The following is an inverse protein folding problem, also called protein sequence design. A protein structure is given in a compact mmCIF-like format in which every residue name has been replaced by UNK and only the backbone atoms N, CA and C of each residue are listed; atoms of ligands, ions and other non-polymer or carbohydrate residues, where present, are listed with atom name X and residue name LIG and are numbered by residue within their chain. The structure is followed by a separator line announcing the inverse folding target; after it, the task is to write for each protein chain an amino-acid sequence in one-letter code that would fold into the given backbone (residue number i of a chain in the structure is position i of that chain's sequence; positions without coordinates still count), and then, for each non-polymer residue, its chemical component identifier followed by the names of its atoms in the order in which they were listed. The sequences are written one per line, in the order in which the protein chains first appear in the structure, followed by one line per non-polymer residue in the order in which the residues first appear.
data_IF_806884823329
#
_entry.id   IF_806884823329
#
_cell.length_a   1.000
_cell.length_b   1.000
_cell.length_c   1.000
_cell.angle_alpha   90.00
_cell.angle_beta   90.00
_cell.angle_gamma   90.00
#
_symmetry.space_group_name_H-M   'P 1'
#
loop_
_entity.id
_entity.type
_entity.pdbx_description
1 polymer ?
#
# COMPACT_ATOMS: atom_id res chain seq x y z
N UNK A 1 17.38 4.99 17.15
CA UNK A 1 18.72 3.93 17.14
C UNK A 1 19.48 5.61 16.61
N UNK A 2 19.43 5.06 15.38
CA UNK A 2 19.92 6.09 14.51
C UNK A 2 19.40 7.59 15.11
N UNK A 3 18.77 7.93 15.32
CA UNK A 3 18.49 9.52 15.37
C UNK A 3 19.03 9.87 16.61
N UNK A 4 19.20 9.09 17.92
CA UNK A 4 20.12 9.46 19.13
C UNK A 4 21.39 9.26 18.95
N UNK A 5 22.20 8.28 18.18
CA UNK A 5 23.48 8.17 18.14
C UNK A 5 24.12 8.86 17.18
N UNK A 6 23.57 9.34 16.32
CA UNK A 6 24.12 9.81 14.74
C UNK A 6 24.90 9.11 13.71
N UNK A 7 25.36 8.11 14.42
CA UNK A 7 25.88 7.04 13.77
C UNK A 7 25.32 6.21 12.87
N UNK A 8 25.83 6.50 11.49
CA UNK A 8 25.82 5.67 10.10
C UNK A 8 25.46 4.44 10.62
N UNK A 9 24.93 3.48 9.94
CA UNK A 9 24.35 2.37 10.31
C UNK A 9 25.76 0.92 9.96
N UNK A 10 27.03 1.35 9.07
CA UNK A 10 28.12 0.50 9.59
C UNK A 10 29.25 0.53 11.02
N UNK A 11 28.56 1.38 11.42
CA UNK A 11 29.75 1.20 12.62
C UNK A 11 29.05 1.11 14.10
N UNK A 12 27.22 1.28 13.83
CA UNK A 12 26.90 1.48 14.82
C UNK A 12 26.76 -0.28 15.43
N UNK A 13 27.27 -0.41 17.18
CA UNK A 13 27.36 -1.52 17.60
C UNK A 13 26.02 -1.42 19.09
N UNK A 14 25.79 -2.48 19.33
CA UNK A 14 24.80 -2.39 20.44
C UNK A 14 24.90 -3.55 21.39
N UNK A 15 25.44 -2.64 22.51
CA UNK A 15 26.17 -3.09 23.70
C UNK A 15 27.48 -4.38 23.16
N UNK A 16 28.31 -3.62 22.40
CA UNK A 16 29.53 -3.95 21.99
C UNK A 16 29.45 -4.97 21.01
N UNK A 17 28.34 -5.38 20.20
CA UNK A 17 27.85 -6.05 19.23
C UNK A 17 27.99 -5.46 17.97
N UNK A 18 28.98 -6.23 16.93
CA UNK A 18 29.09 -5.19 15.50
C UNK A 18 28.48 -6.35 14.57
N UNK A 19 27.90 -7.55 15.05
CA UNK A 19 27.05 -8.28 14.36
C UNK A 19 25.83 -9.36 14.97
N UNK A 20 24.99 -9.16 13.91
CA UNK A 20 23.75 -10.08 14.94
C UNK A 20 23.19 -11.15 13.75
N UNK A 21 23.19 -12.62 13.88
CA UNK A 21 22.41 -12.94 12.60
C UNK A 21 23.59 -12.64 11.00
N UNK A 22 24.87 -12.54 11.17
CA UNK A 22 25.45 -12.51 9.63
C UNK A 22 25.38 -11.02 9.36
N UNK A 23 24.26 -9.94 10.08
CA UNK A 23 23.83 -8.64 9.63
C UNK A 23 24.66 -7.77 10.64
N UNK A 24 24.91 -6.57 10.26
CA UNK A 24 26.07 -5.56 11.06
C UNK A 24 24.59 -4.85 12.14
N UNK A 25 25.01 -4.43 13.13
CA UNK A 25 23.98 -4.10 13.90
C UNK A 25 23.05 -3.55 14.07
N UNK A 26 23.71 -2.13 13.26
CA UNK A 26 22.68 -1.03 12.77
C UNK A 26 21.54 -1.34 12.01
N UNK A 27 22.24 -2.55 11.20
CA UNK A 27 21.23 -2.76 10.09
C UNK A 27 19.71 -3.80 10.48
N UNK A 28 20.07 -4.08 11.70
CA UNK A 28 19.00 -5.47 12.77
C UNK A 28 18.74 -4.30 13.33
N UNK A 29 18.95 -3.60 14.03
CA UNK A 29 18.27 -2.25 15.12
C UNK A 29 17.04 -1.73 13.34
N UNK A 30 17.75 -1.56 12.88
CA UNK A 30 17.10 -0.57 11.97
C UNK A 30 15.54 -1.22 11.00
N UNK A 31 15.95 -2.91 11.06
CA UNK A 31 15.06 -4.10 10.49
C UNK A 31 13.92 -4.10 11.51
N UNK A 32 14.57 -3.94 12.97
CA UNK A 32 13.72 -4.50 13.97
C UNK A 32 12.53 -3.40 14.20
N UNK A 33 13.19 -2.63 14.31
CA UNK A 33 12.08 -0.96 14.44
C UNK A 33 11.40 -0.52 13.26
N UNK A 34 12.01 -0.66 11.97
CA UNK A 34 10.89 -1.00 10.86
C UNK A 34 9.92 -1.91 10.93
N UNK A 35 10.14 -2.90 11.52
CA UNK A 35 8.75 -4.51 11.51
C UNK A 35 7.57 -3.64 12.85
N UNK A 36 8.16 -2.95 13.48
CA UNK A 36 7.31 -2.40 14.85
C UNK A 36 6.65 -1.26 14.54
N UNK A 37 7.42 -0.49 13.70
CA UNK A 37 6.91 0.54 12.64
C UNK A 37 5.36 -0.07 11.80
N UNK A 38 6.06 -1.30 11.13
CA UNK A 38 4.84 -1.68 10.24
C UNK A 38 3.58 -2.16 11.06
N UNK A 39 3.93 -3.30 11.80
CA UNK A 39 2.96 -3.35 12.63
C UNK A 39 1.98 -2.52 13.25
N UNK A 40 2.35 -1.06 14.15
CA UNK A 40 2.03 -0.33 14.39
C UNK A 40 0.69 0.51 13.44
N UNK A 41 1.63 0.58 12.07
CA UNK A 41 0.79 1.24 10.96
C UNK A 41 -0.36 0.58 10.74
N UNK A 42 -0.74 -0.88 10.57
CA UNK A 42 -1.95 -1.58 10.24
C UNK A 42 -2.90 -1.30 11.58
N UNK A 43 -2.09 -1.12 12.31
CA UNK A 43 -3.39 -1.38 13.74
C UNK A 43 -3.61 -0.51 14.08
N UNK A 44 -3.03 0.86 13.38
CA UNK A 44 -3.41 2.42 13.38
C UNK A 44 -4.59 2.71 12.69
N UNK A 45 -4.62 1.82 11.07
CA UNK A 45 -5.46 2.36 9.91
C UNK A 45 -6.89 0.99 10.25
N UNK A 46 -6.70 0.46 10.75
CA UNK A 46 -7.84 -0.31 11.39
C UNK A 46 -8.78 0.07 12.37
N UNK A 47 -7.92 0.38 13.48
CA UNK A 47 -8.50 1.12 14.69
C UNK A 47 -8.98 2.63 14.17
N UNK A 48 -8.39 3.71 13.22
CA UNK A 48 -9.06 4.96 12.71
C UNK A 48 -10.33 4.54 11.99
N UNK A 49 -10.25 3.23 10.89
CA UNK A 49 -11.45 2.78 10.52
C UNK A 49 -12.89 2.53 11.27
N UNK A 50 -12.51 1.77 12.14
CA UNK A 50 -13.34 1.56 12.74
C UNK A 50 -14.11 2.43 13.80
N UNK A 51 -12.91 3.28 14.10
CA UNK A 51 -13.45 4.61 15.24
C UNK A 51 -14.75 5.58 14.30
N UNK A 52 -14.25 5.81 12.46
CA UNK A 52 -14.85 6.78 11.46
C UNK A 52 -15.88 5.56 11.35
N UNK A 53 -16.69 4.09 11.16
CA UNK A 53 -17.43 3.79 11.10
C UNK A 53 -18.24 3.86 12.82
N UNK A 54 -17.76 4.26 13.46
CA UNK A 54 -18.19 4.15 15.01
C UNK A 54 -19.22 5.59 15.28
N UNK A 55 -18.21 6.48 14.63
CA UNK A 55 -18.78 8.06 14.77
C UNK A 55 -19.94 8.46 13.82
N UNK A 56 -19.61 7.65 12.98
CA UNK A 56 -20.18 8.05 11.38
C UNK A 56 -21.39 7.74 11.27
N UNK A 57 -21.68 6.14 11.91
CA UNK A 57 -22.60 5.18 11.33
C UNK A 57 -23.42 5.91 11.93
N UNK A 58 -24.88 5.82 10.69
CA UNK A 58 -25.86 6.58 10.22
C UNK A 58 -25.81 8.18 9.19
N UNK A 59 -24.56 8.38 9.25
CA UNK A 59 -24.15 10.02 8.79
C UNK A 59 -23.69 9.85 7.61
N UNK A 60 -22.49 11.03 7.41
CA UNK A 60 -21.29 10.88 6.06
C UNK A 60 -20.78 9.84 6.18
N UNK A 61 -20.72 8.63 6.26
CA UNK A 61 -19.50 7.48 6.62
C UNK A 61 -18.74 7.53 5.31
N UNK A 62 -19.61 7.62 4.25
CA UNK A 62 -18.46 7.58 3.09
C UNK A 62 -17.21 8.66 2.89
N UNK A 63 -17.61 9.75 3.13
CA UNK A 63 -17.42 11.19 3.16
C UNK A 63 -16.37 11.04 3.92
N UNK A 64 -16.38 10.68 5.73
CA UNK A 64 -15.30 10.65 6.53
C UNK A 64 -13.82 9.75 5.89
N UNK A 65 -14.57 8.40 5.21
CA UNK A 65 -13.80 7.28 5.29
C UNK A 65 -12.40 7.95 3.95
N UNK A 66 -13.99 8.50 2.89
CA UNK A 66 -13.01 8.83 1.87
C UNK A 66 -11.82 10.48 2.35
N UNK A 67 -11.91 11.16 3.40
CA UNK A 67 -10.94 12.00 3.88
C UNK A 67 -10.06 11.40 4.26
N UNK A 68 -10.03 9.87 5.13
CA UNK A 68 -9.26 9.38 5.56
C UNK A 68 -8.30 8.99 4.41
N UNK A 69 -8.42 8.11 3.51
CA UNK A 69 -7.85 7.73 2.86
C UNK A 69 -6.89 9.19 2.02
N UNK A 70 -7.71 10.37 1.93
CA UNK A 70 -7.59 11.66 1.16
C UNK A 70 -5.96 12.08 1.72
N UNK A 71 -6.31 11.87 2.90
CA UNK A 71 -5.29 12.63 3.88
C UNK A 71 -3.70 11.43 4.22
N UNK A 72 -4.20 9.97 4.08
CA UNK A 72 -3.05 9.07 3.65
C UNK A 72 -2.31 9.19 2.81
N UNK A 73 -3.10 10.01 1.53
CA UNK A 73 -2.51 9.40 0.03
C UNK A 73 -1.75 11.16 0.21
N UNK A 74 -2.14 12.41 0.61
CA UNK A 74 -1.80 13.32 0.91
C UNK A 74 0.05 13.27 1.55
N UNK A 75 -0.03 12.42 3.13
CA UNK A 75 1.37 12.20 3.94
C UNK A 75 1.83 11.49 2.97
N UNK A 76 1.55 10.31 2.37
CA UNK A 76 2.72 9.65 1.36
C UNK A 76 3.12 10.54 -0.03
N UNK A 77 2.61 11.15 -0.58
CA UNK A 77 3.24 12.36 -1.34
C UNK A 77 4.00 13.51 -0.80
N UNK A 78 3.84 13.95 0.50
CA UNK A 78 4.43 14.77 0.75
C UNK A 78 5.55 13.91 1.50
N UNK A 79 5.59 12.57 1.69
CA UNK A 79 6.42 11.95 2.06
C UNK A 79 7.75 11.97 0.91
N UNK A 80 7.19 11.44 0.05
CA UNK A 80 8.39 10.92 -1.02
C UNK A 80 8.63 12.29 -1.61
N UNK A 81 8.34 13.55 -1.47
CA UNK A 81 8.50 14.81 -2.18
C UNK A 81 9.38 15.50 -1.11
N UNK A 82 9.61 15.68 -0.05
CA UNK A 82 10.38 15.97 1.39
C UNK A 82 11.31 15.29 1.56
N UNK A 83 11.86 14.02 1.68
CA UNK A 83 12.58 12.89 2.09
C UNK A 83 13.91 13.08 1.78
N UNK A 84 14.18 13.43 -0.23
CA UNK A 84 15.77 13.63 -0.33
C UNK A 84 16.26 15.10 0.09
N UNK A 85 15.06 16.16 -0.49
CA UNK A 85 15.40 17.27 -0.67
C UNK A 85 15.99 17.58 1.21
N UNK A 86 15.14 17.28 2.09
CA UNK A 86 15.04 17.45 3.62
C UNK A 86 17.04 16.50 3.95
N UNK A 87 17.10 15.08 3.58
CA UNK A 87 18.28 14.88 3.95
C UNK A 87 19.07 15.27 3.92
N UNK A 88 19.60 15.46 2.55
CA UNK A 88 20.46 16.81 2.09
C UNK A 88 20.74 18.20 2.15
N UNK A 89 19.74 19.00 3.04
CA UNK A 89 20.22 19.94 3.58
C UNK A 89 20.29 19.90 5.37
N UNK A 90 19.90 18.89 6.11
CA UNK A 90 20.00 18.53 7.31
C UNK A 90 20.24 17.37 7.94
N UNK A 91 20.61 16.30 6.68
CA UNK A 91 21.18 14.69 6.80
C UNK A 91 20.26 14.19 7.21
N UNK A 92 20.53 12.88 6.43
CA UNK A 92 20.51 11.08 6.33
C UNK A 92 19.11 10.60 7.64
N UNK A 93 19.16 11.54 8.76
CA UNK A 93 18.25 10.90 9.82
C UNK A 93 17.31 11.98 9.95
N UNK A 94 17.37 13.08 9.25
CA UNK A 94 16.46 14.28 9.41
C UNK A 94 14.80 13.45 8.90
N UNK A 95 14.36 12.95 7.85
CA UNK A 95 13.45 12.52 7.70
C UNK A 95 12.75 11.62 8.68
N UNK A 96 13.53 10.84 9.10
CA UNK A 96 12.98 9.88 10.18
C UNK A 96 12.69 10.73 11.10
N UNK A 97 13.77 11.69 11.87
CA UNK A 97 13.15 12.38 13.02
C UNK A 97 11.83 13.18 12.65
N UNK A 98 11.98 13.92 11.47
CA UNK A 98 10.43 14.65 11.47
C UNK A 98 9.40 13.66 11.83
N UNK A 99 9.53 12.59 10.28
CA UNK A 99 8.41 11.28 10.70
C UNK A 99 7.99 11.14 12.46
N UNK A 100 9.25 10.98 13.31
CA UNK A 100 8.62 10.79 14.79
C UNK A 100 8.08 11.27 15.19
N UNK A 101 8.46 13.03 14.85
CA UNK A 101 7.74 13.95 15.51
C UNK A 101 6.56 14.12 15.44
N UNK A 102 5.75 14.12 13.58
CA UNK A 102 4.40 13.98 13.60
C UNK A 102 3.60 12.46 14.36
N UNK A 103 4.39 11.73 14.19
CA UNK A 103 3.95 10.50 14.74
C UNK A 103 3.54 10.50 16.42
N UNK A 104 4.58 11.19 17.40
CA UNK A 104 4.14 11.89 18.72
C UNK A 104 3.39 13.09 18.59
N UNK A 105 2.70 13.88 17.64
CA UNK A 105 2.02 14.61 17.64
C UNK A 105 0.88 13.97 17.56
N UNK A 106 0.53 12.69 16.51
CA UNK A 106 -0.66 12.05 16.45
C UNK A 106 -1.04 11.26 17.53
N UNK A 107 -0.14 10.62 18.34
CA UNK A 107 -0.20 10.38 19.14
C UNK A 107 -0.82 10.79 20.43
N UNK A 108 -0.21 11.96 20.74
CA UNK A 108 -0.91 13.01 21.79
C UNK A 108 -2.93 13.40 21.18
N UNK A 109 -2.39 13.24 19.58
CA UNK A 109 -4.19 13.45 19.54
C UNK A 109 -4.96 12.44 19.36
N UNK A 110 -4.60 11.20 19.69
CA UNK A 110 -5.30 9.93 19.71
C UNK A 110 -5.67 10.08 21.42
N UNK A 111 -4.58 10.65 21.93
CA UNK A 111 -5.06 10.45 23.68
C UNK A 111 -6.10 11.52 24.17
N UNK A 112 -5.89 12.76 23.24
CA UNK A 112 -7.14 13.43 23.47
C UNK A 112 -8.87 12.68 22.76
N UNK A 113 -8.39 11.83 21.48
CA UNK A 113 -9.34 11.56 21.33
C UNK A 113 -10.26 10.50 21.89
N UNK A 114 -9.42 9.63 22.34
CA UNK A 114 -9.35 8.29 23.40
C UNK A 114 -10.67 8.75 24.67
N UNK A 115 -10.36 10.06 25.33
CA UNK A 115 -11.01 10.46 26.45
C UNK A 115 -12.39 10.77 26.14
N UNK A 116 -12.67 11.61 24.24
CA UNK A 116 -13.69 11.67 24.02
C UNK A 116 -14.63 10.50 23.38
N UNK A 117 -13.71 9.09 23.10
CA UNK A 117 -14.50 7.69 22.30
C UNK A 117 -15.04 7.26 23.71
N UNK A 118 -14.46 7.21 25.07
CA UNK A 118 -15.00 6.58 26.22
C UNK A 118 -16.37 7.53 26.66
N UNK A 119 -16.32 8.68 26.12
CA UNK A 119 -18.07 9.16 26.68
C UNK A 119 -18.73 8.71 25.40
N UNK A 120 -18.63 8.81 24.04
CA UNK A 120 -19.62 7.88 22.96
C UNK A 120 -19.83 7.03 23.65
N UNK A 121 -18.85 5.83 23.97
CA UNK A 121 -19.12 4.59 24.49
C UNK A 121 -20.71 4.45 25.68
N UNK A 122 -20.04 5.36 26.38
CA UNK A 122 -20.93 5.42 28.00
C UNK A 122 -22.68 6.08 27.38
N UNK A 123 -22.75 6.87 26.24
CA UNK A 123 -23.72 7.52 25.76
C UNK A 123 -24.36 6.36 24.99
N UNK A 124 -23.86 5.27 23.86
CA UNK A 124 -24.35 4.22 23.45
C UNK A 124 -24.42 3.43 24.37
N UNK A 125 -23.96 3.02 25.18
CA UNK A 125 -24.44 2.08 26.01
C UNK A 125 -25.66 2.09 26.85
N UNK A 126 -25.67 3.71 27.64
CA UNK A 126 -27.02 3.88 27.78
C UNK A 126 -28.45 4.15 26.40
N UNK A 127 -27.96 4.72 25.77
CA UNK A 127 -28.80 4.39 24.72
C UNK A 127 -29.31 2.89 24.51
N UNK A 128 -28.79 2.31 24.36
CA UNK A 128 -29.14 0.55 23.86
C UNK A 128 -29.41 0.08 25.04
N UNK A 129 -29.26 0.05 26.53
CA UNK A 129 -30.04 -0.12 27.29
C UNK A 129 -31.54 0.40 27.53
N UNK A 130 -31.70 1.70 27.38
CA UNK A 130 -33.11 1.97 26.90
C UNK A 130 -33.73 1.97 25.85
N UNK A 131 -33.09 1.75 24.84
CA UNK A 131 -33.84 0.71 23.78
C UNK A 131 -33.92 -0.46 23.50
N UNK A 132 -33.64 -1.32 24.87
CA UNK A 132 -33.97 -2.84 24.64
C UNK A 132 -33.10 -3.75 23.47
N UNK A 133 -32.03 -3.19 22.98
CA UNK A 133 -31.42 -4.25 21.89
C UNK A 133 -29.90 -3.89 22.11
N UNK A 134 -29.38 -5.66 22.73
CA UNK A 134 -28.55 -6.24 22.48
C UNK A 134 -27.79 -5.27 21.20
N UNK A 135 -26.30 -5.17 20.93
CA UNK A 135 -25.45 -5.16 20.18
C UNK A 135 -25.05 -5.92 19.66
N UNK A 136 -25.56 -7.27 18.87
CA UNK A 136 -24.70 -8.47 18.58
C UNK A 136 -23.26 -7.58 17.92
N UNK A 137 -22.59 -7.19 18.51
CA UNK A 137 -21.09 -7.66 18.20
C UNK A 137 -20.99 -9.18 17.25
N UNK A 138 -20.47 -8.56 15.86
CA UNK A 138 -20.39 -10.05 14.83
C UNK A 138 -18.82 -10.39 15.92
N UNK A 139 -19.34 -11.99 16.41
CA UNK A 139 -17.98 -12.62 16.64
C UNK A 139 -17.32 -13.48 15.85
N UNK A 140 -16.15 -12.87 15.58
CA UNK A 140 -15.73 -13.77 14.86
C UNK A 140 -15.33 -15.81 15.03
N UNK A 141 -15.42 -16.18 13.95
CA UNK A 141 -16.13 -17.88 14.27
C UNK A 141 -15.04 -18.06 13.39
N UNK A 142 -14.03 -19.33 13.68
CA UNK A 142 -12.99 -20.21 13.17
C UNK A 142 -13.77 -20.57 11.56
N UNK A 143 -15.34 -21.01 11.75
CA UNK A 143 -16.16 -21.67 10.36
C UNK A 143 -15.91 -20.68 9.34
N UNK A 144 -15.92 -19.73 9.59
CA UNK A 144 -16.26 -18.44 8.27
C UNK A 144 -14.66 -18.07 8.18
N UNK A 145 -13.72 -18.66 8.51
CA UNK A 145 -12.13 -18.49 8.14
C UNK A 145 -11.87 -19.68 6.80
N UNK A 146 -12.34 -21.24 7.27
CA UNK A 146 -12.48 -22.45 6.24
C UNK A 146 -13.53 -21.98 5.47
N UNK A 147 -15.04 -21.35 5.62
CA UNK A 147 -15.77 -21.21 4.55
C UNK A 147 -14.72 -19.86 3.42
N UNK A 148 -14.39 -19.06 3.78
CA UNK A 148 -13.76 -18.43 2.95
C UNK A 148 -12.96 -19.10 2.23
N UNK A 149 -11.97 -19.68 2.78
CA UNK A 149 -10.59 -20.44 2.13
C UNK A 149 -11.17 -22.16 1.01
N UNK A 150 -11.85 -22.03 1.42
CA UNK A 150 -12.35 -23.02 0.77
C UNK A 150 -13.15 -22.36 -1.45
N UNK A 151 -13.78 -21.12 -0.80
CA UNK A 151 -14.37 -20.16 -2.04
C UNK A 151 -13.05 -19.97 -2.94
N UNK A 152 -13.11 -20.07 -4.44
CA UNK A 152 -12.28 -20.33 -5.56
C UNK A 152 -12.05 -18.50 -5.81
N UNK A 153 -13.48 -17.38 -5.81
CA UNK A 153 -13.13 -16.49 -5.63
C UNK A 153 -12.29 -15.50 -4.49
N UNK A 154 -12.24 -16.27 -3.13
CA UNK A 154 -11.33 -15.71 -2.46
C UNK A 154 -9.58 -16.04 -2.79
N UNK A 155 -9.59 -16.80 -3.64
CA UNK A 155 -8.25 -17.09 -3.83
C UNK A 155 -7.45 -16.10 -5.16
N UNK A 156 -8.51 -15.94 -6.15
CA UNK A 156 -8.59 -15.21 -7.30
C UNK A 156 -8.02 -13.99 -6.99
N UNK A 157 -9.27 -12.86 -5.86
CA UNK A 157 -8.88 -11.48 -5.78
C UNK A 157 -7.79 -11.80 -4.49
N UNK A 158 -7.60 -12.66 -4.00
CA UNK A 158 -6.28 -12.61 -3.05
C UNK A 158 -4.77 -12.57 -3.55
N UNK A 159 -5.03 -13.43 -4.81
CA UNK A 159 -3.97 -13.80 -5.69
C UNK A 159 -3.75 -12.54 -6.41
N UNK A 160 -4.62 -11.97 -6.85
CA UNK A 160 -4.78 -10.61 -7.91
C UNK A 160 -4.35 -9.38 -6.66
N UNK A 161 -4.69 -9.34 -5.46
CA UNK A 161 -4.45 -8.36 -4.64
C UNK A 161 -2.90 -8.12 -4.70
N UNK A 162 -2.48 -9.08 -4.38
CA UNK A 162 -0.77 -9.68 -3.68
C UNK A 162 0.04 -8.89 -5.21
N UNK A 163 -0.07 -9.58 -6.55
CA UNK A 163 -0.22 -9.40 -7.41
C UNK A 163 0.32 -7.77 -7.86
N UNK A 164 -0.76 -7.26 -7.89
CA UNK A 164 -0.92 -5.92 -8.24
C UNK A 164 -0.62 -5.34 -7.32
N UNK A 165 -0.51 -5.12 -5.89
CA UNK A 165 0.08 -4.33 -4.94
C UNK A 165 1.92 -4.20 -4.92
N UNK A 166 1.80 -5.65 -5.54
CA UNK A 166 3.50 -5.86 -5.43
C UNK A 166 4.05 -5.01 -6.60
N UNK A 167 3.79 -5.14 -8.02
CA UNK A 167 4.15 -4.18 -8.69
C UNK A 167 4.37 -2.68 -8.30
N UNK A 168 3.22 -2.19 -7.24
CA UNK A 168 3.16 -0.67 -7.20
C UNK A 168 4.01 -0.46 -5.91
N UNK A 169 3.77 -0.56 -5.02
CA UNK A 169 4.32 -0.78 -3.57
C UNK A 169 5.90 -0.89 -3.56
N UNK A 170 6.33 -1.95 -3.87
CA UNK A 170 7.83 -2.12 -3.80
C UNK A 170 8.66 -1.61 -5.16
N UNK A 171 8.17 -1.05 -6.07
CA UNK A 171 8.77 -0.50 -7.48
C UNK A 171 8.69 0.81 -6.52
N UNK A 172 7.42 1.73 -6.15
CA UNK A 172 7.42 3.14 -5.75
C UNK A 172 9.27 2.96 -4.64
N UNK A 173 9.41 2.11 -3.98
CA UNK A 173 10.68 1.69 -3.37
C UNK A 173 11.89 2.53 -3.89
N UNK A 174 11.93 1.81 -5.19
CA UNK A 174 13.06 1.76 -6.03
C UNK A 174 13.19 3.03 -6.78
N UNK A 175 12.00 4.04 -6.93
CA UNK A 175 11.27 4.79 -8.43
C UNK A 175 11.96 5.69 -8.23
N UNK A 176 12.36 6.61 -7.27
CA UNK A 176 13.12 7.78 -6.80
C UNK A 176 14.32 7.42 -7.82
N UNK A 177 15.53 6.12 -7.60
CA UNK A 177 16.71 6.12 -7.60
C UNK A 177 16.58 5.35 -9.48
N UNK A 178 15.69 5.36 -10.06
CA UNK A 178 15.55 4.34 -11.37
C UNK A 178 15.12 6.09 -12.25
N UNK A 179 14.52 7.20 -11.21
CA UNK A 179 14.58 8.02 -12.42
C UNK A 179 15.72 9.15 -12.85
N UNK A 180 16.43 8.75 -11.24
CA UNK A 180 17.63 9.56 -11.24
C UNK A 180 18.76 9.07 -11.98
N UNK A 181 18.86 7.66 -11.98
CA UNK A 181 19.69 7.00 -12.61
C UNK A 181 19.66 6.59 -14.36
N UNK A 182 18.64 5.98 -14.71
CA UNK A 182 18.30 5.68 -16.05
C UNK A 182 17.54 7.34 -16.96
N UNK A 183 16.61 8.18 -16.09
CA UNK A 183 16.32 8.86 -17.02
C UNK A 183 16.69 10.31 -16.39
N UNK A 184 17.82 10.49 -15.75
CA UNK A 184 19.05 11.68 -15.36
C UNK A 184 17.76 12.80 -14.89
N UNK A 185 16.87 12.60 -14.39
CA UNK A 185 15.96 13.34 -13.66
C UNK A 185 17.14 14.11 -12.13
N UNK A 186 16.65 14.96 -12.05
CA UNK A 186 17.52 15.73 -10.69
C UNK A 186 16.73 15.33 -9.27
N UNK A 187 17.66 14.96 -8.37
CA UNK A 187 17.68 14.17 -7.00
C UNK A 187 16.77 14.61 -6.83
N UNK A 188 16.45 16.39 -6.58
CA UNK A 188 15.68 17.02 -5.50
C UNK A 188 14.02 16.93 -5.65
N UNK A 189 14.02 16.69 -7.22
CA UNK A 189 12.53 16.17 -7.60
C UNK A 189 12.31 14.80 -8.02
N UNK A 190 12.63 13.55 -8.16
CA UNK A 190 13.10 12.36 -8.41
C UNK A 190 11.65 11.79 -7.53
N UNK A 191 11.84 11.97 -5.85
CA UNK A 191 10.96 11.89 -5.08
C UNK A 191 9.83 12.33 -5.45
N UNK A 192 9.39 13.46 -5.56
CA UNK A 192 7.81 14.05 -6.12
C UNK A 192 7.62 13.25 -6.96
N UNK A 193 8.15 13.04 -8.61
CA UNK A 193 7.58 12.45 -9.20
C UNK A 193 7.55 10.42 -9.40
N UNK A 194 8.34 10.04 -8.31
CA UNK A 194 8.11 8.88 -7.55
C UNK A 194 6.66 8.99 -6.92
N UNK A 195 6.18 9.88 -6.20
CA UNK A 195 5.00 10.03 -5.45
C UNK A 195 4.00 10.10 -6.44
N UNK A 196 3.95 10.58 -7.61
CA UNK A 196 2.40 10.71 -8.25
C UNK A 196 1.63 9.98 -8.71
N UNK A 197 1.62 8.69 -8.30
CA UNK A 197 0.75 7.25 -8.32
C UNK A 197 0.14 7.61 -7.48
N UNK A 198 0.44 8.30 -5.96
CA UNK A 198 -0.60 8.66 -4.71
C UNK A 198 -1.36 9.65 -5.20
N UNK A 199 -0.62 10.82 -5.52
CA UNK A 199 -2.03 11.86 -6.57
C UNK A 199 -2.72 11.20 -7.21
N UNK A 200 -3.08 10.38 -7.91
CA UNK A 200 -3.37 9.93 -9.13
C UNK A 200 -4.53 9.62 -8.13
N UNK A 201 -4.13 8.39 -7.12
CA UNK A 201 -5.08 7.57 -6.37
C UNK A 201 -6.12 8.51 -5.74
N UNK A 202 -5.24 9.84 -4.87
CA UNK A 202 -6.17 10.51 -4.16
C UNK A 202 -7.42 11.43 -5.61
N UNK A 203 -7.22 11.40 -6.23
CA UNK A 203 -8.09 12.51 -7.00
C UNK A 203 -9.02 11.31 -7.59
N UNK A 204 -8.46 9.82 -8.72
CA UNK A 204 -9.16 9.29 -9.25
C UNK A 204 -10.09 7.88 -8.90
N UNK A 205 -9.32 7.85 -7.79
CA UNK A 205 -9.96 6.57 -7.08
C UNK A 205 -11.81 6.92 -6.59
N UNK A 206 -11.91 8.18 -5.93
CA UNK A 206 -13.83 8.47 -5.78
C UNK A 206 -14.21 8.79 -7.08
N UNK A 207 -13.38 8.63 -8.19
CA UNK A 207 -13.63 8.88 -9.63
C UNK A 207 -14.27 7.71 -10.14
N UNK A 208 -13.55 6.82 -10.46
CA UNK A 208 -13.40 5.48 -10.32
C UNK A 208 -14.62 4.65 -9.71
N UNK A 209 -14.65 5.22 -8.48
CA UNK A 209 -15.65 4.52 -7.74
C UNK A 209 -17.01 4.56 -8.24
N UNK A 210 -17.05 6.16 -8.24
CA UNK A 210 -18.22 5.87 -8.47
C UNK A 210 -18.67 6.11 -9.77
N UNK A 211 -17.55 5.58 -10.60
CA UNK A 211 -18.14 4.98 -12.04
C UNK A 211 -18.57 3.34 -12.30
N UNK A 212 -17.87 2.69 -11.19
CA UNK A 212 -18.25 1.34 -10.83
C UNK A 212 -19.68 1.33 -10.09
N UNK A 213 -19.65 1.80 -9.46
CA UNK A 213 -21.28 1.84 -8.69
C UNK A 213 -22.12 2.05 -9.52
N UNK A 214 -21.75 3.03 -10.62
CA UNK A 214 -23.05 3.17 -11.42
C UNK A 214 -23.03 2.09 -12.88
N UNK A 215 -22.06 2.10 -12.76
CA UNK A 215 -21.74 0.71 -14.62
C UNK A 215 -21.38 -0.56 -13.92
N UNK A 216 -20.95 -0.80 -12.84
CA UNK A 216 -20.33 -1.83 -12.68
C UNK A 216 -18.82 -2.14 -13.08
N UNK A 217 -18.37 -3.39 -13.95
CA UNK A 217 -18.02 -3.69 -14.41
C UNK A 217 -16.05 -4.17 -14.03
N UNK A 218 -16.54 -4.46 -12.60
CA UNK A 218 -15.63 -4.40 -11.78
C UNK A 218 -13.78 -5.34 -12.24
N UNK A 219 -14.77 -6.56 -12.69
CA UNK A 219 -13.48 -7.72 -13.14
C UNK A 219 -13.01 -6.87 -14.57
N UNK A 220 -13.82 -6.29 -15.08
CA UNK A 220 -13.11 -5.94 -16.60
C UNK A 220 -12.03 -4.82 -15.96
N UNK A 221 -12.29 -3.54 -15.14
CA UNK A 221 -11.65 -2.55 -15.03
C UNK A 221 -10.25 -3.36 -14.30
N UNK A 222 -10.41 -4.37 -13.19
CA UNK A 222 -9.05 -4.87 -12.54
C UNK A 222 -8.46 -5.76 -13.75
N UNK A 223 -8.68 -5.99 -14.49
CA UNK A 223 -8.20 -6.35 -16.00
C UNK A 223 -7.45 -4.80 -16.65
N UNK A 224 -8.25 -4.13 -17.09
CA UNK A 224 -7.49 -2.91 -17.44
C UNK A 224 -6.20 -2.55 -16.80
N UNK A 225 -6.45 -2.22 -15.59
CA UNK A 225 -5.24 -2.11 -14.44
C UNK A 225 -4.25 -2.95 -14.73
N UNK A 226 -4.75 -3.73 -14.71
CA UNK A 226 -3.12 -5.04 -14.49
C UNK A 226 -2.40 -4.81 -16.13
N UNK A 227 -3.49 -4.78 -17.22
CA UNK A 227 -2.87 -4.27 -18.18
C UNK A 227 -2.15 -3.68 -18.55
N UNK A 228 -2.45 -2.21 -17.85
CA UNK A 228 -1.80 -0.97 -17.49
C UNK A 228 -0.48 -1.04 -17.17
N UNK A 229 -0.09 -2.02 -15.92
CA UNK A 229 0.92 -2.33 -15.61
C UNK A 229 1.65 -3.17 -16.21
N UNK A 230 1.58 -3.61 -17.15
CA UNK A 230 2.36 -4.60 -17.82
C UNK A 230 3.12 -3.00 -18.67
N UNK A 231 2.42 -2.59 -19.10
CA UNK A 231 2.66 -1.17 -20.35
C UNK A 231 3.98 -0.29 -19.48
N UNK A 232 3.48 -0.35 -18.44
CA UNK A 232 4.18 0.77 -17.28
C UNK A 232 5.74 -0.43 -17.23
N UNK A 233 5.60 -1.53 -16.94
CA UNK A 233 6.85 -1.78 -16.21
C UNK A 233 7.97 -2.11 -17.45
N UNK A 234 7.11 -2.79 -18.62
CA UNK A 234 7.93 -3.41 -19.40
C UNK A 234 8.63 -2.29 -20.41
N UNK A 235 7.89 -0.88 -20.61
CA UNK A 235 9.03 -0.01 -20.95
C UNK A 235 9.56 0.95 -20.34
N UNK A 236 9.89 1.01 -19.05
CA UNK A 236 10.42 0.47 -17.62
C UNK A 236 11.45 0.01 -18.19
N UNK A 237 11.46 -1.29 -18.68
CA UNK A 237 12.51 -2.69 -18.67
C UNK A 237 13.09 -2.39 -19.99
N UNK A 238 13.05 -1.49 -21.13
CA UNK A 238 13.51 -0.78 -22.29
C UNK A 238 14.65 -0.17 -21.89
N UNK A 239 15.87 -0.47 -21.97
CA UNK A 239 17.14 0.20 -21.78
C UNK A 239 17.61 1.33 -22.47
N UNK A 240 17.21 1.65 -23.88
CA UNK A 240 17.06 2.70 -24.71
C UNK A 240 16.07 3.60 -24.17
N UNK A 241 15.24 3.35 -23.80
CA UNK A 241 13.90 4.83 -23.40
C UNK A 241 14.71 5.30 -22.08
N UNK A 242 15.37 6.51 -22.57
CA UNK A 242 15.74 7.07 -21.41
C UNK A 242 15.40 8.63 -21.03
N UNK A 243 14.40 8.93 -21.80
CA UNK A 243 13.75 10.27 -22.00
C UNK A 243 12.91 10.85 -20.85
N UNK A 244 12.83 11.47 -20.11
CA UNK A 244 12.51 12.04 -19.14
C UNK A 244 11.35 12.04 -18.57
N UNK A 245 10.66 12.94 -19.59
CA UNK A 245 9.12 12.79 -20.10
C UNK A 245 8.72 11.66 -19.92
N UNK A 246 8.88 10.39 -20.77
CA UNK A 246 8.28 9.14 -20.90
C UNK A 246 8.55 8.74 -19.69
N UNK A 247 9.23 8.77 -18.26
CA UNK A 247 9.17 8.28 -16.96
C UNK A 247 8.23 8.96 -16.45
N UNK A 248 7.82 10.16 -16.48
CA UNK A 248 6.63 11.02 -16.12
C UNK A 248 4.85 10.42 -16.29
N UNK A 249 5.02 10.14 -17.46
CA UNK A 249 3.53 9.79 -18.14
C UNK A 249 3.95 8.31 -17.66
N UNK A 250 4.61 7.48 -17.60
CA UNK A 250 4.28 5.97 -16.90
C UNK A 250 3.84 6.00 -15.48
N UNK A 251 4.57 7.02 -14.99
CA UNK A 251 4.06 7.55 -13.39
C UNK A 251 2.41 7.69 -13.76
N UNK A 252 1.97 8.68 -14.46
CA UNK A 252 0.81 8.81 -14.44
C UNK A 252 0.01 7.84 -14.52
N UNK A 253 0.33 7.40 -15.42
CA UNK A 253 -0.30 5.86 -16.15
C UNK A 253 -0.49 4.73 -14.82
N UNK A 254 0.33 4.73 -14.28
CA UNK A 254 0.46 3.90 -12.90
C UNK A 254 -0.18 4.86 -11.96
N UNK A 255 -0.06 5.65 -11.89
CA UNK A 255 -1.08 6.64 -10.50
C UNK A 255 -2.50 6.43 -11.14
N UNK A 256 -3.25 6.09 -12.88
CA UNK A 256 -4.50 5.70 -12.89
C UNK A 256 -4.56 4.47 -12.90
N UNK A 257 -3.77 3.55 -13.10
CA UNK A 257 -4.13 1.79 -12.73
C UNK A 257 -4.14 1.77 -10.82
N UNK A 258 -3.98 2.47 -10.48
CA UNK A 258 -3.39 2.28 -9.04
C UNK A 258 -4.42 2.95 -8.03
N UNK A 259 -5.09 3.70 -8.75
CA UNK A 259 -6.94 4.30 -8.22
C UNK A 259 -7.99 3.34 -9.13
N UNK A 260 -7.74 2.93 -10.08
CA UNK A 260 -8.60 1.70 -10.74
C UNK A 260 -9.11 0.50 -10.26
N UNK A 261 -8.04 -0.58 -9.82
CA UNK A 261 -8.03 -1.60 -9.60
C UNK A 261 -8.39 -1.60 -7.83
N UNK A 262 -8.37 -0.89 -6.90
CA UNK A 262 -8.60 -0.71 -5.61
C UNK A 262 -10.10 -0.27 -5.65
N UNK A 263 -10.52 0.88 -6.66
CA UNK A 263 -11.70 0.77 -6.61
C UNK A 263 -12.67 0.05 -7.19
N UNK A 264 -12.75 -1.26 -8.11
CA UNK A 264 -13.12 -2.02 -8.32
C UNK A 264 -12.79 -3.37 -7.44
N UNK A 265 -12.03 -3.72 -6.64
CA UNK A 265 -11.14 -5.18 -6.28
C UNK A 265 -12.09 -5.33 -5.17
N UNK A 266 -12.04 -3.76 -4.26
CA UNK A 266 -12.50 -4.13 -2.54
C UNK A 266 -13.67 -4.18 -2.47
N UNK A 267 -14.93 -3.39 -3.35
CA UNK A 267 -16.19 -3.35 -3.42
C UNK A 267 -16.44 -5.42 -4.27
N UNK A 268 -15.64 -5.91 -4.94
CA UNK A 268 -16.03 -7.00 -5.69
C UNK A 268 -15.81 -8.34 -4.32
N UNK A 269 -15.11 -7.65 -3.02
CA UNK A 269 -15.12 -9.02 -2.16
C UNK A 269 -16.38 -8.71 -1.76
N UNK A 270 -17.06 -7.62 -1.31
CA UNK A 270 -18.72 -7.22 -0.51
C UNK A 270 -19.35 -8.36 -1.42
N UNK A 271 -19.00 -8.47 -2.68
CA UNK A 271 -19.89 -9.03 -3.69
C UNK A 271 -20.26 -11.00 -3.67
N UNK A 272 -18.96 -11.32 -2.97
CA UNK A 272 -18.43 -12.77 -2.86
C UNK A 272 -18.68 -13.22 -1.97
N UNK A 273 -18.79 -12.26 -0.16
CA UNK A 273 -18.60 -12.81 0.35
C UNK A 273 -20.06 -11.71 1.27
N UNK A 274 -20.78 -12.77 2.32
CA UNK A 274 -21.75 -12.47 3.01
C UNK A 274 -20.97 -10.98 4.21
N UNK A 275 -22.23 -9.90 4.34
CA UNK A 275 -21.46 -9.42 5.32
C UNK A 275 -20.99 -9.90 6.79
N UNK A 276 -21.19 -10.52 7.05
CA UNK A 276 -21.08 -11.43 8.19
C UNK A 276 -19.52 -12.37 8.54
N UNK A 277 -18.77 -12.31 7.23
CA UNK A 277 -17.84 -12.54 6.79
C UNK A 277 -16.64 -11.78 6.06
N UNK A 278 -17.07 -10.43 5.93
CA UNK A 278 -16.44 -9.65 5.13
C UNK A 278 -14.81 -9.36 6.04
N UNK A 279 -15.53 -8.63 7.22
CA UNK A 279 -14.21 -8.65 7.89
C UNK A 279 -13.14 -9.36 7.88
N UNK A 280 -13.28 -10.72 8.00
CA UNK A 280 -11.96 -12.34 8.15
C UNK A 280 -11.82 -12.07 6.47
N UNK A 281 -12.65 -11.82 5.30
CA UNK A 281 -12.26 -12.17 4.23
C UNK A 281 -10.98 -10.65 4.06
N UNK A 282 -11.49 -9.94 4.45
CA UNK A 282 -10.30 -8.58 4.00
C UNK A 282 -9.09 -8.77 5.00
N UNK A 283 -9.03 -9.40 5.92
CA UNK A 283 -7.90 -9.40 6.93
C UNK A 283 -7.25 -10.50 6.74
N UNK A 284 -7.81 -11.41 5.61
CA UNK A 284 -6.71 -12.61 5.33
C UNK A 284 -6.51 -12.02 4.05
N UNK A 285 -6.95 -11.62 3.06
CA UNK A 285 -6.94 -10.65 2.14
C UNK A 285 -5.42 -9.85 1.98
N UNK A 286 -5.45 -9.13 3.38
CA UNK A 286 -4.23 -8.36 3.86
C UNK A 286 -3.17 -8.88 4.15
N UNK A 287 -3.35 -9.90 5.01
CA UNK A 287 -1.97 -10.61 5.25
C UNK A 287 -1.45 -11.41 4.11
N UNK A 288 -1.85 -12.09 3.13
CA UNK A 288 -1.56 -12.19 1.84
C UNK A 288 -1.33 -11.13 0.97
N UNK A 289 -1.44 -9.99 1.02
CA UNK A 289 -1.07 -9.08 0.45
C UNK A 289 0.68 -9.30 1.25
N UNK A 290 0.44 -8.57 2.57
CA UNK A 290 1.52 -8.34 2.97
C UNK A 290 3.00 -9.28 2.95
N UNK A 291 2.39 -10.28 2.94
CA UNK A 291 3.94 -11.38 2.02
C UNK A 291 4.38 -10.99 0.63
N UNK A 292 3.74 -10.33 -0.07
CA UNK A 292 4.04 -9.96 -1.53
C UNK A 292 4.69 -8.71 -1.10
N UNK A 293 4.05 -7.70 -0.49
CA UNK A 293 4.70 -6.25 -0.02
C UNK A 293 6.14 -6.37 0.81
N UNK A 294 6.35 -7.88 1.61
CA UNK A 294 7.66 -8.05 2.44
C UNK A 294 8.25 -8.84 1.52
N UNK A 295 7.88 -9.73 0.51
CA UNK A 295 9.16 -10.32 -0.01
C UNK A 295 9.37 -9.76 -1.73
N UNK A 296 8.70 -9.19 -2.32
CA UNK A 296 8.83 -8.49 -3.45
C UNK A 296 10.23 -7.38 -3.27
N UNK A 297 10.56 -6.31 -2.17
CA UNK A 297 11.28 -6.00 -1.87
C UNK A 297 12.54 -6.42 -1.99
N UNK A 298 12.54 -7.60 -1.44
CA UNK A 298 14.05 -7.98 -0.86
C UNK A 298 14.02 -8.65 -1.71
N UNK A 299 13.46 -9.59 -2.66
CA UNK A 299 14.18 -10.13 -4.13
C UNK A 299 14.65 -9.34 -5.06
N UNK A 300 13.90 -7.81 -4.66
CA UNK A 300 14.68 -7.23 -5.83
C UNK A 300 15.84 -6.41 -5.44
N UNK A 301 15.53 -5.86 -3.89
CA UNK A 301 17.07 -5.44 -3.43
C UNK A 301 17.78 -6.96 -3.68
N UNK A 302 17.96 -7.98 -3.59
CA UNK A 302 18.78 -9.24 -4.06
C UNK A 302 19.42 -9.12 -5.49
N UNK A 303 18.38 -8.91 -6.15
CA UNK A 303 18.85 -9.33 -7.47
C UNK A 303 19.33 -7.83 -7.53
N UNK A 304 19.44 -6.38 -7.30
CA UNK A 304 20.32 -5.51 -7.80
C UNK A 304 21.70 -5.87 -7.37
N UNK A 305 21.82 -5.80 -6.07
CA UNK A 305 23.39 -6.29 -5.57
C UNK A 305 23.81 -7.39 -5.87
N UNK A 306 23.08 -8.69 -6.20
CA UNK A 306 23.80 -9.62 -7.06
C UNK A 306 24.25 -9.25 -8.72
N UNK A 307 23.07 -8.99 -9.07
CA UNK A 307 23.14 -9.10 -10.74
C UNK A 307 23.37 -7.78 -11.46
N UNK A 308 22.75 -6.30 -10.95
CA UNK A 308 22.54 -5.36 -11.46
C UNK A 308 23.38 -4.12 -11.09
N UNK A 309 24.69 -4.53 -10.21
CA UNK A 309 25.77 -3.63 -10.38
C UNK A 309 26.21 -3.04 -11.24
N UNK A 310 25.89 -1.31 -12.08
CA UNK A 310 26.47 -1.31 -13.51
C UNK A 310 27.55 -0.40 -12.83
N UNK A 311 27.99 0.40 -11.82
CA UNK A 311 29.02 0.98 -11.62
C UNK A 311 29.04 1.29 -9.71
N UNK A 312 29.83 3.00 -9.96
CA UNK A 312 29.98 3.49 -8.39
C UNK A 312 29.13 4.60 -8.60
N UNK A 313 28.69 5.22 -7.71
CA UNK A 313 28.66 7.26 -7.71
C UNK A 313 29.57 7.77 -7.03
N UNK A 314 29.79 8.85 -7.30
CA UNK A 314 30.99 9.57 -6.72
C UNK A 314 31.24 9.60 -5.31
N UNK A 315 30.07 9.02 -4.35
CA UNK A 315 29.97 8.72 -2.62
C UNK A 315 30.52 7.85 -2.70
N UNK A 316 31.31 6.80 -3.41
CA UNK A 316 31.33 5.42 -3.31
C UNK A 316 30.09 4.68 -3.01
N UNK A 317 28.56 4.90 -3.02
CA UNK A 317 27.68 3.56 -2.97
C UNK A 317 27.51 3.33 -4.87
N UNK A 318 26.94 2.22 -4.42
CA UNK A 318 26.80 0.89 -5.86
C UNK A 318 25.44 2.02 -7.10
N UNK A 319 25.91 1.79 -8.18
CA UNK A 319 24.65 2.26 -9.41
C UNK A 319 24.26 0.97 -9.56
N UNK A 320 23.07 0.97 -9.81
CA UNK A 320 22.09 -0.32 -10.76
C UNK A 320 21.74 0.08 -11.82
N UNK A 321 21.43 -1.14 -12.62
CA UNK A 321 20.55 -1.32 -13.71
C UNK A 321 19.24 -1.64 -13.53
N UNK A 322 18.93 -0.74 -13.49
CA UNK A 322 17.32 -1.47 -13.27
C UNK A 322 16.32 -2.55 -14.26
N UNK A 323 17.31 -2.47 -15.25
CA UNK A 323 16.44 -3.60 -16.54
C UNK A 323 15.64 -5.08 -15.93
N UNK A 324 16.80 -5.66 -15.15
CA UNK A 324 16.45 -6.74 -14.73
C UNK A 324 15.18 -6.37 -13.45
N UNK A 325 15.45 -5.71 -12.45
CA UNK A 325 14.17 -6.03 -11.84
C UNK A 325 12.68 -5.44 -12.41
N UNK A 326 12.81 -4.06 -13.41
CA UNK A 326 11.86 -4.01 -14.00
C UNK A 326 10.85 -5.20 -15.14
N UNK A 327 12.11 -5.88 -15.43
CA UNK A 327 11.55 -7.34 -16.23
C UNK A 327 10.85 -8.43 -14.70
N UNK A 328 10.92 -8.45 -13.80
CA UNK A 328 10.49 -9.10 -12.82
C UNK A 328 9.43 -8.69 -12.06
N UNK A 329 9.09 -6.92 -12.52
CA UNK A 329 7.74 -6.37 -12.18
C UNK A 329 6.74 -6.53 -13.64
N UNK A 330 7.36 -6.50 -14.98
CA UNK A 330 6.88 -7.14 -15.91
C UNK A 330 5.95 -8.50 -15.85
N UNK A 331 7.07 -9.31 -15.63
CA UNK A 331 6.13 -11.14 -14.96
C UNK A 331 5.40 -10.83 -14.13
N UNK A 332 5.39 -10.31 -13.02
CA UNK A 332 4.72 -10.53 -12.36
C UNK A 332 3.14 -9.42 -12.24
N UNK A 333 3.16 -8.43 -13.16
CA UNK A 333 1.99 -7.58 -13.51
C UNK A 333 1.40 -8.83 -15.19
N UNK A 334 2.21 -9.68 -15.56
CA UNK A 334 1.46 -10.79 -16.59
C UNK A 334 0.33 -11.81 -15.50
N UNK A 335 1.10 -12.59 -14.58
CA UNK A 335 0.65 -12.97 -13.75
C UNK A 335 -0.49 -12.66 -12.88
N UNK A 336 -0.49 -10.81 -12.71
CA UNK A 336 -1.77 -10.32 -12.20
C UNK A 336 -2.62 -10.54 -13.37
N UNK A 337 -2.73 -10.01 -14.93
CA UNK A 337 -3.46 -9.71 -15.93
C UNK A 337 -3.95 -11.42 -16.30
N UNK A 338 -3.31 -12.16 -15.75
CA UNK A 338 -3.87 -13.87 -16.00
C UNK A 338 -4.77 -14.35 -15.02
N UNK A 339 -4.50 -14.09 -13.82
CA UNK A 339 -5.51 -14.06 -12.39
C UNK A 339 -6.53 -12.92 -12.50
N UNK A 340 -6.78 -11.97 -13.11
CA UNK A 340 -7.87 -10.88 -13.75
C UNK A 340 -8.39 -11.91 -14.42
N UNK A 341 -8.32 -12.30 -15.58
CA UNK A 341 -8.45 -13.31 -16.53
C UNK A 341 -9.28 -14.32 -15.97
N UNK A 342 -8.78 -15.31 -15.00
CA UNK A 342 -9.65 -16.45 -14.46
C UNK A 342 -10.59 -15.70 -13.34
N UNK A 343 -10.30 -14.47 -12.78
CA UNK A 343 -11.40 -14.32 -11.95
C UNK A 343 -12.71 -13.71 -12.93
N UNK A 344 -12.67 -13.21 -14.08
CA UNK A 344 -13.62 -12.75 -15.35
C UNK A 344 -14.15 -14.04 -15.58
N UNK A 345 -13.36 -15.12 -15.56
CA UNK A 345 -14.21 -16.49 -15.88
C UNK A 345 -15.26 -17.34 -15.15
N UNK A 346 -14.42 -17.20 -13.82
CA UNK A 346 -14.86 -17.03 -12.25
C UNK A 346 -16.06 -17.09 -11.83
N UNK A 347 -16.21 -15.55 -12.55
CA UNK A 347 -17.15 -14.25 -12.39
C UNK A 347 -18.55 -15.05 -13.39
N UNK A 348 -18.48 -15.73 -13.96
CA UNK A 348 -19.30 -16.10 -15.17
C UNK A 348 -19.95 -17.20 -14.92
N UNK A 349 -19.13 -17.95 -14.41
CA UNK A 349 -19.10 -19.76 -13.58
C UNK A 349 -19.89 -19.59 -12.56
N UNK A 350 -19.79 -18.59 -11.20
CA UNK A 350 -19.97 -18.73 -10.32
C UNK A 350 -21.30 -17.83 -9.96
N UNK A 351 -21.29 -16.80 -10.79
CA UNK A 351 -22.36 -15.97 -10.42
C UNK A 351 -21.99 -14.82 -9.60
N UNK A 352 -20.64 -14.25 -9.33
CA UNK A 352 -20.42 -13.38 -8.30
C UNK A 352 -20.64 -11.94 -8.34
N UNK A 353 -21.15 -11.76 -10.04
CA UNK A 353 -22.21 -10.53 -10.55
C UNK A 353 -21.25 -9.32 -10.13
N UNK A 354 -20.02 -9.33 -10.41
CA UNK A 354 -18.48 -8.82 -10.59
C UNK A 354 -18.63 -7.38 -11.63
N UNK A 355 -19.55 -7.99 -12.35
CA UNK A 355 -19.80 -6.85 -13.85
C UNK A 355 -21.26 -6.65 -13.47
N UNK A 356 -22.11 -6.88 -12.70
CA UNK A 356 -22.86 -5.63 -12.63
C UNK A 356 -22.83 -4.55 -11.61
N UNK A 357 -23.74 -3.29 -11.96
CA UNK A 357 -23.85 -2.30 -11.17
C UNK A 357 -23.73 -2.36 -9.52
N UNK A 358 -22.89 -1.46 -8.58
CA UNK A 358 -23.55 -1.73 -7.26
C UNK A 358 -24.46 -1.16 -6.27
N UNK A 359 -24.81 -0.30 -7.20
CA UNK A 359 -26.39 0.63 -6.69
C UNK A 359 -27.29 0.29 -8.13
N UNK A 360 -28.16 -0.70 -7.28
CA UNK A 360 -29.50 -1.47 -8.33
C UNK A 360 -29.80 0.06 -8.33
N UNK A 361 -30.60 0.49 -9.41
CA UNK A 361 -31.67 1.16 -9.44
C UNK A 361 -32.83 0.67 -9.21
#
# INVERSE_FOLDING_TARGET
YYAMTGLAGADATLFGINEIFGYKTGVFVAFAGYSIFGVGAEVAGITVSKIIAKWFKGKELATAMGVQVALARIGSQAGYAVAIPLARAFGISTPVLLGLVLLLGGMIAFFVFAVMDKKLDKQMEAAAIAAGTEDEEEKFSFKDVKNILVNPGFWLIALLCVLFYSCVFPFQKFASELMIIKYGINENVAGTFAGLPALGALILTPVFGGFIDKRGKSASIMLLGSAMLICVHFIYAIPDINYWLVAIVLMIILGIAFSLVPSAMWPAVAKIFPVSQLGTAYALIFFIQNIGLWGIPTLIGWVLDAYCISGKKPDGTNMYDYTVPMCIFTGIACLSLIVALLLKKADKKYGYKLEEPNIQK
#
